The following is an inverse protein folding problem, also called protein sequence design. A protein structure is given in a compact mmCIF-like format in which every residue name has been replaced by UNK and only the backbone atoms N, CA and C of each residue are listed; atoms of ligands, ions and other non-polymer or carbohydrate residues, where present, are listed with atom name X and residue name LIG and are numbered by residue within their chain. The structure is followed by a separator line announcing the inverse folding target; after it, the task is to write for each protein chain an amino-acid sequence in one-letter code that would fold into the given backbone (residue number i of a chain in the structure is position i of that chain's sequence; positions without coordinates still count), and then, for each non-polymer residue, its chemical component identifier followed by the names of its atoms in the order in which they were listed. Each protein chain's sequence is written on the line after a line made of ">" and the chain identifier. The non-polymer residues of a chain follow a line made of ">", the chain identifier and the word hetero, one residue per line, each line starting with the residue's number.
data_IF_908779734354
#
_entry.id   IF_908779734354
#
_cell.length_a   1.000
_cell.length_b   1.000
_cell.length_c   1.000
_cell.angle_alpha   90.00
_cell.angle_beta   90.00
_cell.angle_gamma   90.00
#
_symmetry.space_group_name_H-M   'P 1'
#
loop_
_entity.id
_entity.type
_entity.pdbx_description
1 polymer ?
2 non-polymer ?
3 non-polymer ?
4 water ?
#
# COMPACT_ATOMS: atom_id res chain seq x y z
N UNK A 24 -0.12 -14.16 12.99
CA UNK A 24 -0.21 -15.45 13.73
C UNK A 24 -1.65 -15.93 13.81
N UNK A 25 -2.40 -15.34 14.74
CA UNK A 25 -3.80 -15.70 14.93
C UNK A 25 -4.37 -15.05 16.17
N UNK A 26 -4.55 -15.85 17.22
CA UNK A 26 -5.08 -15.34 18.48
C UNK A 26 -6.35 -14.52 18.37
N UNK A 27 -6.35 -13.35 19.00
CA UNK A 27 -7.51 -12.45 18.99
C UNK A 27 -7.12 -11.12 18.34
N UNK A 28 -7.51 -10.93 17.08
CA UNK A 28 -7.17 -9.69 16.39
C UNK A 28 -8.25 -9.15 15.47
N UNK A 29 -7.93 -9.04 14.18
CA UNK A 29 -8.89 -8.53 13.21
C UNK A 29 -8.62 -9.05 11.81
N UNK A 30 -7.66 -8.43 11.13
CA UNK A 30 -7.28 -8.86 9.79
C UNK A 30 -8.28 -8.72 8.65
N UNK A 31 -9.44 -9.41 8.77
CA UNK A 31 -10.37 -9.40 7.62
C UNK A 31 -11.74 -8.81 7.99
N UNK A 32 -11.87 -8.23 9.16
CA UNK A 32 -13.18 -7.69 9.61
C UNK A 32 -13.09 -6.25 10.16
N UNK A 33 -11.92 -5.66 9.99
CA UNK A 33 -11.63 -4.27 10.44
C UNK A 33 -12.51 -3.28 9.62
N UNK A 34 -12.89 -2.08 10.15
CA UNK A 34 -13.70 -1.14 9.38
C UNK A 34 -13.08 -0.80 8.02
N UNK A 35 -11.77 -0.72 7.92
CA UNK A 35 -11.12 -0.41 6.62
C UNK A 35 -11.39 -1.52 5.60
N UNK A 36 -11.21 -2.79 5.98
CA UNK A 36 -11.45 -3.88 5.04
C UNK A 36 -12.92 -3.92 4.64
N UNK A 37 -13.82 -3.67 5.59
CA UNK A 37 -15.25 -3.67 5.30
C UNK A 37 -15.58 -2.60 4.27
N UNK A 38 -15.05 -1.39 4.49
CA UNK A 38 -15.29 -0.28 3.58
C UNK A 38 -14.70 -0.56 2.21
N UNK A 39 -13.51 -1.16 2.20
CA UNK A 39 -12.81 -1.49 0.97
C UNK A 39 -13.63 -2.47 0.12
N UNK A 40 -14.19 -3.49 0.76
CA UNK A 40 -14.98 -4.49 0.05
C UNK A 40 -16.33 -3.94 -0.39
N UNK A 41 -16.73 -2.81 0.19
CA UNK A 41 -18.01 -2.20 -0.15
C UNK A 41 -17.91 -1.18 -1.28
N UNK A 42 -16.84 -0.38 -1.27
CA UNK A 42 -16.69 0.66 -2.28
C UNK A 42 -15.33 0.72 -2.98
N UNK A 43 -14.40 -0.12 -2.54
CA UNK A 43 -13.08 -0.11 -3.14
C UNK A 43 -12.23 1.01 -2.56
N UNK A 44 -12.80 1.77 -1.64
CA UNK A 44 -12.09 2.87 -1.01
C UNK A 44 -11.11 2.36 0.04
N UNK A 45 -9.91 2.95 0.07
CA UNK A 45 -8.88 2.58 1.03
C UNK A 45 -8.77 3.68 2.08
N UNK A 46 -9.41 3.47 3.23
CA UNK A 46 -9.41 4.46 4.30
C UNK A 46 -8.04 4.78 4.86
N UNK A 47 -7.05 3.94 4.58
CA UNK A 47 -5.71 4.16 5.11
C UNK A 47 -4.83 5.12 4.32
N UNK A 48 -5.28 5.55 3.15
CA UNK A 48 -4.49 6.49 2.36
C UNK A 48 -4.24 7.73 3.21
N UNK A 49 -2.98 8.16 3.27
CA UNK A 49 -2.62 9.35 4.04
C UNK A 49 -2.80 9.29 5.56
N UNK A 50 -3.09 8.11 6.10
CA UNK A 50 -3.20 8.00 7.55
C UNK A 50 -1.79 7.65 8.04
N UNK A 51 -1.17 8.58 8.76
CA UNK A 51 0.19 8.40 9.23
C UNK A 51 0.49 7.12 10.02
N UNK A 52 -0.43 6.69 10.87
CA UNK A 52 -0.22 5.48 11.65
C UNK A 52 -0.19 4.28 10.71
N UNK A 53 -1.08 4.28 9.73
CA UNK A 53 -1.14 3.19 8.77
C UNK A 53 0.07 3.22 7.86
N UNK A 54 0.53 4.42 7.50
CA UNK A 54 1.72 4.55 6.67
C UNK A 54 2.96 4.01 7.38
N UNK A 55 3.08 4.28 8.68
CA UNK A 55 4.22 3.79 9.44
C UNK A 55 4.25 2.27 9.37
N UNK A 56 3.09 1.64 9.56
CA UNK A 56 3.01 0.18 9.50
C UNK A 56 3.31 -0.31 8.09
N UNK A 57 2.68 0.33 7.11
CA UNK A 57 2.87 -0.05 5.72
C UNK A 57 4.32 0.00 5.29
N UNK A 58 5.05 0.98 5.81
CA UNK A 58 6.46 1.11 5.48
C UNK A 58 7.20 -0.15 5.92
N UNK A 59 6.87 -0.63 7.12
CA UNK A 59 7.50 -1.83 7.66
C UNK A 59 7.07 -3.07 6.90
N UNK A 60 5.77 -3.19 6.66
CA UNK A 60 5.24 -4.34 5.94
C UNK A 60 5.81 -4.40 4.52
N UNK A 61 5.90 -3.25 3.86
CA UNK A 61 6.46 -3.20 2.52
C UNK A 61 7.91 -3.67 2.54
N UNK A 62 8.64 -3.27 3.58
CA UNK A 62 10.04 -3.65 3.71
C UNK A 62 10.27 -5.16 3.66
N UNK A 63 9.59 -5.91 4.52
CA UNK A 63 9.82 -7.35 4.55
C UNK A 63 9.06 -8.20 3.55
N UNK A 64 8.07 -7.63 2.88
CA UNK A 64 7.31 -8.43 1.92
C UNK A 64 7.53 -8.06 0.46
N UNK A 65 7.96 -6.82 0.21
CA UNK A 65 8.10 -6.33 -1.16
C UNK A 65 9.41 -5.67 -1.57
N UNK A 66 10.02 -4.92 -0.65
CA UNK A 66 11.24 -4.19 -0.98
C UNK A 66 12.38 -5.05 -1.51
N UNK A 67 12.42 -6.31 -1.09
CA UNK A 67 13.49 -7.19 -1.54
C UNK A 67 13.59 -7.30 -3.05
N UNK A 68 12.47 -7.11 -3.73
CA UNK A 68 12.46 -7.18 -5.18
C UNK A 68 12.11 -5.88 -5.86
N UNK A 69 11.34 -5.04 -5.18
CA UNK A 69 10.93 -3.78 -5.78
C UNK A 69 11.76 -2.59 -5.36
N UNK A 70 12.70 -2.82 -4.44
CA UNK A 70 13.53 -1.73 -3.97
C UNK A 70 12.98 -1.09 -2.72
N UNK A 71 13.89 -0.57 -1.90
CA UNK A 71 13.54 0.08 -0.64
C UNK A 71 12.47 1.16 -0.81
N UNK A 72 12.54 1.91 -1.90
CA UNK A 72 11.56 2.97 -2.15
C UNK A 72 10.63 2.64 -3.31
N UNK A 73 10.54 1.35 -3.63
CA UNK A 73 9.70 0.86 -4.72
C UNK A 73 10.14 1.47 -6.05
N UNK A 74 11.42 1.80 -6.14
CA UNK A 74 11.99 2.40 -7.34
C UNK A 74 12.27 1.33 -8.40
N UNK A 75 12.25 0.07 -7.97
CA UNK A 75 12.53 -1.03 -8.88
C UNK A 75 13.89 -1.63 -8.59
N UNK A 76 13.99 -2.95 -8.77
CA UNK A 76 15.23 -3.68 -8.54
C UNK A 76 15.09 -4.92 -9.41
N UNK A 77 14.68 -6.03 -8.81
CA UNK A 77 14.47 -7.26 -9.56
C UNK A 77 13.09 -7.13 -10.20
N UNK A 78 12.17 -6.55 -9.44
CA UNK A 78 10.83 -6.32 -9.92
C UNK A 78 10.75 -4.88 -10.38
N UNK A 79 9.70 -4.49 -11.12
CA UNK A 79 9.56 -3.11 -11.61
C UNK A 79 9.35 -2.03 -10.56
N UNK A 80 9.54 -0.78 -10.97
CA UNK A 80 9.33 0.32 -10.06
C UNK A 80 7.83 0.53 -9.91
N UNK A 81 7.37 0.64 -8.67
CA UNK A 81 5.96 0.82 -8.41
C UNK A 81 5.67 2.25 -7.99
N UNK A 82 6.67 3.12 -8.11
CA UNK A 82 6.55 4.51 -7.70
C UNK A 82 6.41 5.50 -8.85
N UNK A 83 6.07 5.00 -10.03
CA UNK A 83 5.91 5.90 -11.18
C UNK A 83 4.55 5.71 -11.86
N UNK A 84 4.34 6.45 -12.95
CA UNK A 84 3.06 6.37 -13.64
C UNK A 84 2.95 5.35 -14.77
N UNK A 85 3.88 4.41 -14.84
CA UNK A 85 3.77 3.38 -15.85
C UNK A 85 3.44 2.07 -15.15
N UNK A 86 2.42 1.38 -15.64
CA UNK A 86 2.01 0.10 -15.07
C UNK A 86 1.80 -0.93 -16.17
N UNK A 87 2.44 -2.08 -16.04
CA UNK A 87 2.30 -3.14 -17.03
C UNK A 87 0.85 -3.60 -17.03
N UNK A 88 0.27 -3.65 -15.83
CA UNK A 88 -1.11 -4.05 -15.66
C UNK A 88 -1.78 -2.85 -14.99
N UNK A 89 -2.45 -2.01 -15.78
CA UNK A 89 -3.14 -0.81 -15.30
C UNK A 89 -4.15 -1.04 -14.17
N UNK A 90 -4.60 -2.28 -14.01
CA UNK A 90 -5.55 -2.57 -12.95
C UNK A 90 -4.91 -2.20 -11.62
N UNK A 91 -3.58 -2.21 -11.58
CA UNK A 91 -2.87 -1.89 -10.35
C UNK A 91 -2.89 -0.41 -9.99
N UNK A 92 -3.54 0.39 -10.83
CA UNK A 92 -3.67 1.82 -10.55
C UNK A 92 -4.80 2.06 -9.54
N UNK A 93 -5.53 1.01 -9.18
CA UNK A 93 -6.58 1.15 -8.16
C UNK A 93 -6.15 0.21 -7.05
N UNK A 94 -6.55 0.52 -5.82
CA UNK A 94 -6.16 -0.34 -4.72
C UNK A 94 -6.81 -1.72 -4.78
N UNK A 95 -8.01 -1.80 -5.34
CA UNK A 95 -8.67 -3.10 -5.47
C UNK A 95 -7.88 -3.96 -6.44
N UNK A 96 -7.36 -3.34 -7.50
CA UNK A 96 -6.58 -4.06 -8.48
C UNK A 96 -5.26 -4.55 -7.90
N UNK A 97 -4.59 -3.68 -7.16
CA UNK A 97 -3.31 -4.02 -6.54
C UNK A 97 -3.55 -5.16 -5.55
N UNK A 98 -4.64 -5.05 -4.80
CA UNK A 98 -5.01 -6.05 -3.81
C UNK A 98 -5.24 -7.41 -4.49
N UNK A 99 -6.02 -7.40 -5.56
CA UNK A 99 -6.32 -8.63 -6.29
C UNK A 99 -5.04 -9.28 -6.84
N UNK A 100 -4.11 -8.45 -7.28
CA UNK A 100 -2.85 -8.93 -7.82
C UNK A 100 -2.06 -9.78 -6.82
N UNK A 101 -1.93 -9.29 -5.59
CA UNK A 101 -1.20 -10.02 -4.56
C UNK A 101 -1.97 -11.20 -3.98
N UNK A 102 -3.22 -10.98 -3.62
CA UNK A 102 -4.03 -12.05 -3.04
C UNK A 102 -4.37 -13.16 -4.02
N UNK A 103 -4.34 -12.84 -5.31
CA UNK A 103 -4.64 -13.84 -6.33
C UNK A 103 -3.44 -14.12 -7.21
N UNK A 104 -2.27 -13.70 -6.77
CA UNK A 104 -1.06 -13.91 -7.54
C UNK A 104 -0.64 -15.36 -7.62
N UNK A 105 -0.99 -16.13 -6.60
CA UNK A 105 -0.67 -17.55 -6.51
C UNK A 105 -0.32 -18.18 -7.86
N UNK A 106 0.97 -18.15 -8.20
CA UNK A 106 1.47 -18.71 -9.45
C UNK A 106 0.57 -18.36 -10.64
N UNK A 107 0.75 -17.15 -11.17
CA UNK A 107 -0.04 -16.72 -12.30
C UNK A 107 0.80 -16.18 -13.44
N UNK A 108 0.59 -14.91 -13.78
CA UNK A 108 1.35 -14.29 -14.86
C UNK A 108 1.62 -12.81 -14.59
N UNK A 109 1.42 -12.39 -13.35
CA UNK A 109 1.67 -11.00 -12.96
C UNK A 109 2.77 -10.92 -11.92
N UNK A 110 3.59 -11.97 -11.84
CA UNK A 110 4.68 -11.99 -10.89
C UNK A 110 4.63 -13.09 -9.84
N UNK A 111 5.72 -13.26 -9.07
CA UNK A 111 5.88 -14.25 -8.00
C UNK A 111 5.35 -13.68 -6.68
N UNK A 112 4.04 -13.54 -6.62
CA UNK A 112 3.37 -12.99 -5.45
C UNK A 112 2.52 -14.03 -4.74
N UNK A 113 2.66 -14.08 -3.42
CA UNK A 113 1.90 -15.01 -2.60
C UNK A 113 1.13 -14.24 -1.54
N UNK A 114 -0.08 -14.71 -1.22
CA UNK A 114 -0.89 -14.05 -0.20
C UNK A 114 -0.25 -14.36 1.15
N UNK A 115 0.51 -13.41 1.69
CA UNK A 115 1.17 -13.62 2.98
C UNK A 115 0.72 -12.60 4.02
N UNK A 116 0.10 -11.52 3.56
CA UNK A 116 -0.39 -10.48 4.45
C UNK A 116 -1.89 -10.64 4.64
N UNK A 117 -2.40 -10.17 5.77
CA UNK A 117 -3.83 -10.22 6.01
C UNK A 117 -4.42 -9.11 5.16
N UNK A 118 -5.74 -9.13 4.93
CA UNK A 118 -6.36 -8.07 4.12
C UNK A 118 -6.08 -6.68 4.67
N UNK A 119 -6.17 -6.53 5.99
CA UNK A 119 -5.92 -5.24 6.61
C UNK A 119 -4.47 -4.80 6.44
N UNK A 120 -3.54 -5.74 6.57
CA UNK A 120 -2.13 -5.40 6.40
C UNK A 120 -1.90 -5.01 4.95
N UNK A 121 -2.61 -5.67 4.03
CA UNK A 121 -2.45 -5.36 2.62
C UNK A 121 -2.86 -3.93 2.33
N UNK A 122 -3.94 -3.47 2.96
CA UNK A 122 -4.38 -2.10 2.71
C UNK A 122 -3.35 -1.10 3.23
N UNK A 123 -2.69 -1.44 4.33
CA UNK A 123 -1.67 -0.57 4.90
C UNK A 123 -0.45 -0.53 3.99
N UNK A 124 -0.09 -1.69 3.45
CA UNK A 124 1.06 -1.79 2.56
C UNK A 124 0.78 -1.01 1.28
N UNK A 125 -0.44 -1.15 0.76
CA UNK A 125 -0.82 -0.42 -0.45
C UNK A 125 -0.80 1.08 -0.18
N UNK A 126 -1.26 1.48 1.00
CA UNK A 126 -1.26 2.90 1.34
C UNK A 126 0.18 3.42 1.28
N UNK A 127 1.12 2.60 1.74
CA UNK A 127 2.52 3.02 1.70
C UNK A 127 3.04 3.08 0.28
N UNK A 128 2.70 2.10 -0.54
CA UNK A 128 3.17 2.11 -1.91
C UNK A 128 2.67 3.38 -2.59
N UNK A 129 1.43 3.76 -2.33
CA UNK A 129 0.90 4.98 -2.94
C UNK A 129 1.68 6.19 -2.45
N UNK A 130 2.08 6.16 -1.19
CA UNK A 130 2.82 7.27 -0.62
C UNK A 130 4.20 7.39 -1.25
N UNK A 131 4.72 6.26 -1.72
CA UNK A 131 6.03 6.23 -2.36
C UNK A 131 6.02 6.80 -3.78
N UNK A 132 4.83 7.08 -4.30
CA UNK A 132 4.67 7.61 -5.66
C UNK A 132 5.49 8.88 -5.88
N UNK A 133 6.04 9.02 -7.09
CA UNK A 133 6.86 10.18 -7.43
C UNK A 133 6.47 10.78 -8.78
N UNK A 134 5.43 10.23 -9.40
CA UNK A 134 5.01 10.70 -10.70
C UNK A 134 4.04 11.87 -10.71
N UNK A 135 3.47 12.19 -11.89
CA UNK A 135 2.51 13.28 -12.07
C UNK A 135 1.28 13.10 -11.19
N UNK A 136 0.85 14.19 -10.55
CA UNK A 136 -0.31 14.16 -9.68
C UNK A 136 -1.58 13.68 -10.38
N UNK A 137 -1.73 14.05 -11.66
CA UNK A 137 -2.92 13.67 -12.41
C UNK A 137 -3.01 12.18 -12.75
N UNK A 138 -1.91 11.45 -12.60
CA UNK A 138 -1.91 10.03 -12.88
C UNK A 138 -2.13 9.20 -11.61
N UNK A 139 -2.33 9.88 -10.48
CA UNK A 139 -2.57 9.21 -9.21
C UNK A 139 -4.06 8.90 -9.08
N UNK A 140 -4.54 7.97 -9.89
CA UNK A 140 -5.95 7.61 -9.89
C UNK A 140 -6.43 6.96 -8.59
N UNK A 141 -5.48 6.63 -7.71
CA UNK A 141 -5.80 6.01 -6.43
C UNK A 141 -6.05 7.07 -5.36
N UNK A 142 -6.04 8.33 -5.77
CA UNK A 142 -6.28 9.43 -4.84
C UNK A 142 -7.51 10.20 -5.31
N UNK A 143 -8.39 10.55 -4.38
CA UNK A 143 -9.58 11.31 -4.73
C UNK A 143 -9.16 12.76 -4.99
N UNK A 144 -10.14 13.62 -5.23
CA UNK A 144 -9.86 15.02 -5.50
C UNK A 144 -9.06 15.68 -4.38
N UNK A 145 -9.50 15.49 -3.14
CA UNK A 145 -8.82 16.09 -1.99
C UNK A 145 -7.41 15.56 -1.80
N UNK A 146 -7.26 14.24 -1.78
CA UNK A 146 -5.95 13.63 -1.59
C UNK A 146 -4.97 14.07 -2.67
N UNK A 147 -5.45 14.24 -3.90
CA UNK A 147 -4.58 14.68 -4.98
C UNK A 147 -4.01 16.05 -4.62
N UNK A 148 -4.84 16.88 -3.98
CA UNK A 148 -4.43 18.22 -3.58
C UNK A 148 -3.27 18.15 -2.60
N UNK A 149 -3.25 17.10 -1.78
CA UNK A 149 -2.20 16.93 -0.78
C UNK A 149 -1.04 16.07 -1.27
N UNK A 150 -1.12 15.59 -2.51
CA UNK A 150 -0.04 14.76 -3.05
C UNK A 150 1.25 15.53 -3.26
N UNK A 151 2.36 14.87 -2.93
CA UNK A 151 3.69 15.44 -3.09
C UNK A 151 4.67 14.30 -3.35
N UNK A 152 5.41 14.36 -4.47
CA UNK A 152 6.38 13.32 -4.82
C UNK A 152 7.19 12.86 -3.61
N UNK A 153 7.27 11.55 -3.40
CA UNK A 153 8.02 11.04 -2.26
C UNK A 153 9.50 11.36 -2.37
N UNK A 154 10.08 11.81 -1.27
CA UNK A 154 11.50 12.15 -1.23
C UNK A 154 12.18 11.35 -0.12
N UNK A 155 13.27 10.69 -0.47
CA UNK A 155 14.01 9.89 0.50
C UNK A 155 14.40 10.77 1.68
N UNK A 156 14.46 10.17 2.86
CA UNK A 156 14.82 10.92 4.05
C UNK A 156 13.60 11.27 4.86
N UNK A 157 12.43 11.20 4.23
CA UNK A 157 11.19 11.51 4.92
C UNK A 157 11.02 10.61 6.13
N UNK A 158 10.50 11.17 7.21
CA UNK A 158 10.28 10.41 8.43
C UNK A 158 8.87 10.61 8.94
N UNK A 159 8.09 9.54 8.98
CA UNK A 159 6.73 9.63 9.48
C UNK A 159 6.87 9.74 11.00
N UNK A 160 6.27 10.78 11.61
CA UNK A 160 6.37 10.94 13.06
C UNK A 160 6.09 9.63 13.79
N UNK A 161 7.02 9.23 14.64
CA UNK A 161 6.89 7.98 15.38
C UNK A 161 5.78 7.93 16.43
N UNK A 162 5.26 9.09 16.81
CA UNK A 162 4.19 9.11 17.80
C UNK A 162 2.83 9.22 17.11
N UNK A 163 2.83 9.09 15.79
CA UNK A 163 1.60 9.19 15.02
C UNK A 163 0.57 8.15 15.46
N UNK A 164 -0.66 8.61 15.66
CA UNK A 164 -1.75 7.75 16.07
C UNK A 164 -2.87 7.89 15.04
N UNK A 165 -3.54 6.78 14.73
CA UNK A 165 -4.61 6.83 13.75
C UNK A 165 -5.47 5.58 13.73
N UNK A 166 -5.95 5.22 12.55
CA UNK A 166 -6.81 4.06 12.41
C UNK A 166 -6.06 2.75 12.59
N UNK A 167 -4.73 2.80 12.51
CA UNK A 167 -3.92 1.60 12.61
C UNK A 167 -3.07 1.51 13.87
N UNK A 168 -3.22 0.40 14.59
CA UNK A 168 -2.44 0.18 15.80
C UNK A 168 -0.99 -0.05 15.40
N UNK A 169 -0.06 0.69 16.00
CA UNK A 169 1.37 0.54 15.69
C UNK A 169 1.82 -0.91 15.82
N UNK A 170 2.65 -1.35 14.87
CA UNK A 170 3.15 -2.72 14.88
C UNK A 170 4.12 -2.95 16.04
N UNK A 171 4.72 -1.88 16.54
CA UNK A 171 5.67 -1.98 17.64
C UNK A 171 5.06 -1.55 18.98
N UNK A 172 4.45 -0.37 19.00
CA UNK A 172 3.83 0.16 20.21
C UNK A 172 4.86 0.39 21.32
X LIG B 1 5.27 -6.96 -10.40
X LIG B 1 3.39 -5.56 -6.17
X LIG B 1 6.42 -8.59 -3.93
X LIG B 1 8.52 -9.68 -8.12
X LIG B 1 4.46 -6.34 -9.44
X LIG B 1 3.36 -5.47 -9.74
X LIG B 1 2.83 -5.07 -8.56
X LIG B 1 3.62 -5.71 -7.54
X LIG B 1 1.66 -4.13 -8.32
X LIG B 1 2.91 -5.09 -11.15
X LIG B 1 3.49 -3.76 -11.61
X LIG B 1 2.90 -3.22 -12.90
X LIG B 1 1.78 -3.57 -13.27
X LIG B 1 3.56 -2.44 -13.57
X LIG B 1 4.12 -6.20 -5.16
X LIG B 1 3.72 -6.21 -3.79
X LIG B 1 4.54 -7.13 -3.18
X LIG B 1 5.42 -7.63 -4.17
X LIG B 1 2.60 -5.35 -3.23
X LIG B 1 4.55 -7.61 -1.71
X LIG B 1 3.22 -7.90 -1.01
X LIG B 1 7.27 -9.15 -4.87
X LIG B 1 8.36 -10.04 -4.56
X LIG B 1 8.94 -10.35 -5.76
X LIG B 1 8.22 -9.62 -6.76
X LIG B 1 8.71 -10.50 -3.15
X LIG B 1 10.02 -11.42 -6.08
X LIG B 1 9.95 -12.81 -5.45
X LIG B 1 7.82 -9.02 -9.13
X LIG B 1 8.11 -9.16 -10.53
X LIG B 1 7.18 -8.40 -11.18
X LIG B 1 6.34 -7.81 -10.15
X LIG B 1 9.23 -10.00 -11.12
X LIG B 1 6.96 -8.26 -12.68
X LIG B 1 5.99 -9.32 -13.21
X LIG B 1 5.38 -9.04 -14.59
X LIG B 1 4.54 -9.82 -15.05
X LIG B 1 5.74 -8.06 -15.25
X LIG B 1 4.61 -6.49 -8.08
X LIG B 1 5.18 -7.07 -5.40
X LIG B 1 7.21 -8.88 -6.21
X LIG B 1 6.74 -8.20 -8.90
X LIG B 1 5.93 -7.65 -7.13
X LIG C 1 5.77 1.16 -12.70
#
# INVERSE_FOLDING_TARGET
>A
QPQSGPQTGVVFRNTVTGEALDVSQGKEGGRDTPAVKKFLETGENLYIDDKSCLRNGESLFATSCSGCHGHLAEGKLGPGLNDNYWTYPSNTTDVGLFATIFGGANGMMGPHNENLTPDEMLQTIAWIRHLYTGPKQDAVWLNDEQKKAYTPYKQGEVIPKDAKGQCKPLDE
>B hetero
1 HEM CHA CHB CHC CHD C1A C2A C3A C4A CMA CAA CBA CGA O1A O2A C1B C2B C3B C4B CMB CAB CBB C1C C2C C3C C4C CMC CAC CBC C1D C2D C3D C4D CMD CAD CBD CGD O1D O2D NA NB NC ND FE
>C hetero
1 CA CA
#
